data_IF_766117442379
#
_entry.id   IF_766117442379
#
_cell.length_a   1.000
_cell.length_b   1.000
_cell.length_c   1.000
_cell.angle_alpha   90.00
_cell.angle_beta   90.00
_cell.angle_gamma   90.00
#
_symmetry.space_group_name_H-M   'P 1'
#
loop_
_entity.id
_entity.type
_entity.pdbx_description
1 polymer ?
#
# COMPACT_ATOMS: atom_id res chain seq x y z
N UNK A 1 -5.16 -23.18 7.80
CA UNK A 1 -5.53 -24.64 7.86
C UNK A 1 -4.81 -24.73 6.24
N UNK A 2 -4.74 -24.63 5.41
CA UNK A 2 -4.47 -24.81 4.01
C UNK A 2 -2.90 -24.76 3.62
N UNK A 3 -2.68 -23.80 4.48
CA UNK A 3 -0.94 -23.89 4.26
C UNK A 3 -0.44 -24.21 5.51
N UNK A 4 -0.94 -24.89 6.48
CA UNK A 4 -0.35 -26.28 7.22
C UNK A 4 -0.32 -27.41 6.86
N UNK A 5 -1.84 -27.59 6.10
CA UNK A 5 -1.80 -28.89 5.60
C UNK A 5 -0.76 -28.81 4.12
N UNK A 6 -0.54 -27.92 3.48
CA UNK A 6 0.16 -28.24 2.23
C UNK A 6 2.38 -28.22 3.07
N UNK A 7 2.25 -27.76 4.20
CA UNK A 7 3.50 -27.43 4.42
C UNK A 7 3.61 -29.08 5.16
N UNK A 8 2.69 -29.32 5.41
CA UNK A 8 3.41 -31.00 6.31
C UNK A 8 4.19 -31.09 7.79
N UNK A 9 4.68 -31.84 7.32
CA UNK A 9 6.33 -32.09 8.51
C UNK A 9 7.28 -32.03 8.80
N UNK A 10 7.48 -30.62 7.25
CA UNK A 10 8.41 -30.21 6.45
C UNK A 10 9.07 -29.09 7.70
N UNK A 11 10.37 -29.21 8.32
CA UNK A 11 10.71 -28.86 9.43
C UNK A 11 11.76 -27.37 8.83
N UNK A 12 11.70 -26.90 7.67
CA UNK A 12 12.01 -25.63 6.69
C UNK A 12 11.12 -24.37 6.48
N UNK A 13 9.81 -25.08 7.13
CA UNK A 13 8.67 -24.09 6.86
C UNK A 13 7.97 -23.77 8.10
N UNK A 14 7.97 -22.54 8.90
CA UNK A 14 7.05 -22.21 9.68
C UNK A 14 6.06 -21.51 9.52
N UNK A 15 4.79 -21.76 10.08
CA UNK A 15 3.29 -21.22 9.99
C UNK A 15 3.16 -20.60 10.81
N UNK A 16 2.91 -19.09 11.02
CA UNK A 16 2.76 -18.20 11.85
C UNK A 16 1.68 -17.57 11.52
N UNK A 17 0.35 -17.80 12.45
CA UNK A 17 -0.80 -16.75 12.60
C UNK A 17 -0.50 -15.74 13.15
N UNK A 18 -0.86 -14.43 12.84
CA UNK A 18 -1.02 -13.20 13.02
C UNK A 18 -2.49 -12.85 12.79
N UNK A 19 -2.57 -12.12 14.06
CA UNK A 19 -3.80 -10.91 13.94
C UNK A 19 -3.88 -10.23 12.68
N UNK A 20 -4.97 -9.92 12.40
CA UNK A 20 -5.38 -8.83 11.10
C UNK A 20 -5.24 -7.32 11.95
N UNK A 21 -4.08 -6.77 11.56
CA UNK A 21 -4.42 -5.64 11.61
C UNK A 21 -3.51 -4.26 10.56
N UNK A 22 -3.95 -3.62 10.22
CA UNK A 22 -3.06 -2.52 9.01
C UNK A 22 -2.28 -1.60 10.07
N UNK A 23 -1.00 -1.59 9.51
CA UNK A 23 -0.56 -1.64 8.29
C UNK A 23 0.64 -3.24 7.98
N UNK A 24 -0.15 -3.89 8.90
CA UNK A 24 0.95 -5.73 9.71
C UNK A 24 1.67 -5.71 8.39
N UNK A 25 0.71 -5.83 6.97
CA UNK A 25 1.69 -6.47 5.90
C UNK A 25 2.98 -5.74 5.45
N UNK A 26 3.27 -4.71 6.01
CA UNK A 26 4.34 -4.04 5.28
C UNK A 26 5.77 -4.20 6.52
N UNK A 27 6.88 -4.41 5.66
CA UNK A 27 8.31 -5.33 5.77
C UNK A 27 8.77 -5.32 7.62
N UNK A 28 9.13 -3.95 8.00
CA UNK A 28 8.96 -4.11 9.20
C UNK A 28 8.03 -4.25 9.96
N UNK A 29 6.83 -4.24 10.33
CA UNK A 29 5.88 -4.29 10.88
C UNK A 29 5.78 -6.05 11.00
N UNK A 30 5.76 -6.52 9.82
CA UNK A 30 5.50 -7.96 9.87
C UNK A 30 7.30 -8.75 10.73
N UNK A 31 8.09 -7.96 10.23
CA UNK A 31 8.77 -8.37 10.93
C UNK A 31 8.69 -8.46 12.44
N UNK A 32 8.61 -7.25 12.96
CA UNK A 32 8.60 -7.28 14.23
C UNK A 32 7.11 -8.01 14.95
N UNK A 33 6.30 -8.17 14.33
CA UNK A 33 5.31 -8.92 14.36
C UNK A 33 5.52 -10.58 14.37
N UNK A 34 6.52 -11.17 13.86
CA UNK A 34 7.14 -12.30 14.00
C UNK A 34 8.39 -12.69 14.77
N UNK A 35 9.07 -11.72 14.81
CA UNK A 35 10.49 -11.81 15.16
C UNK A 35 10.18 -11.40 16.97
N UNK A 36 9.37 -10.40 16.99
CA UNK A 36 9.64 -9.02 18.64
C UNK A 36 10.92 -8.15 17.57
N UNK A 37 11.50 -8.30 17.22
CA UNK A 37 12.99 -7.58 16.80
C UNK A 37 12.22 -5.97 16.04
N UNK A 38 12.73 -5.21 16.52
CA UNK A 38 12.77 -3.72 15.60
C UNK A 38 13.62 -3.87 14.57
N UNK A 39 12.93 -3.17 13.54
CA UNK A 39 14.20 -3.24 12.28
C UNK A 39 14.72 -1.86 12.71
N UNK A 40 16.10 -1.14 12.66
CA UNK A 40 16.82 -0.20 12.76
C UNK A 40 16.51 0.31 11.26
N UNK A 41 16.42 1.77 11.34
CA UNK A 41 16.73 2.90 10.29
C UNK A 41 17.82 2.42 9.56
N UNK A 42 17.94 2.01 8.19
CA UNK A 42 18.72 1.22 7.03
C UNK A 42 19.32 0.17 7.54
N UNK A 43 18.75 -0.53 8.11
CA UNK A 43 19.49 -2.03 8.38
C UNK A 43 19.13 -2.91 7.24
N UNK A 44 19.45 -3.97 7.33
CA UNK A 44 19.36 -5.12 6.00
C UNK A 44 18.65 -6.04 7.08
N UNK A 45 17.58 -6.60 6.29
CA UNK A 45 16.49 -6.99 6.45
C UNK A 45 16.39 -8.32 5.50
N UNK A 46 16.10 -9.75 5.68
CA UNK A 46 15.47 -10.79 5.03
C UNK A 46 14.86 -10.35 3.89
N UNK A 47 14.69 -11.39 2.99
CA UNK A 47 13.62 -11.60 2.05
C UNK A 47 12.36 -11.24 2.36
N UNK A 48 11.46 -10.64 2.02
CA UNK A 48 10.28 -10.70 2.42
C UNK A 48 9.43 -10.63 1.03
N UNK A 49 8.56 -11.54 1.12
CA UNK A 49 7.95 -12.22 -0.34
C UNK A 49 5.79 -11.96 -0.13
N UNK A 50 5.13 -11.39 -0.61
CA UNK A 50 4.40 -11.24 -1.15
C UNK A 50 3.63 -13.32 -1.65
N UNK A 51 2.70 -13.87 -1.45
CA UNK A 51 2.21 -14.98 -1.57
C UNK A 51 2.14 -14.88 -3.75
N UNK A 52 1.98 -14.02 -3.90
CA UNK A 52 1.66 -14.04 -5.64
C UNK A 52 3.38 -14.18 -6.06
N UNK A 53 3.95 -12.95 -5.48
CA UNK A 53 5.48 -13.77 -5.99
C UNK A 53 5.70 -14.47 -5.79
N UNK A 54 5.84 -15.66 -4.82
CA UNK A 54 6.36 -16.84 -4.45
C UNK A 54 5.90 -17.95 -5.58
N UNK A 55 4.67 -17.36 -5.66
CA UNK A 55 4.15 -18.43 -6.75
C UNK A 55 4.53 -18.51 -7.96
N UNK A 56 4.68 -17.17 -8.46
CA UNK A 56 5.20 -16.60 -9.61
C UNK A 56 6.51 -16.95 -10.03
N UNK A 57 7.56 -16.90 -8.47
CA UNK A 57 9.17 -17.11 -8.29
C UNK A 57 9.29 -18.96 -8.69
N UNK A 58 7.76 -19.49 -7.71
CA UNK A 58 7.92 -21.11 -8.64
C UNK A 58 7.55 -21.53 -10.08
N UNK A 59 6.50 -20.78 -10.46
CA UNK A 59 6.71 -20.66 -11.97
C UNK A 59 7.83 -20.51 -12.94
N UNK A 60 8.26 -19.84 -12.19
CA UNK A 60 9.58 -19.14 -13.39
C UNK A 60 11.02 -20.63 -12.80
N UNK A 61 11.22 -20.90 -11.99
CA UNK A 61 11.57 -21.84 -11.75
C UNK A 61 11.42 -23.34 -12.46
N UNK A 62 10.28 -23.77 -12.04
CA UNK A 62 9.74 -25.21 -12.74
C UNK A 62 9.68 -25.27 -14.14
N UNK A 63 8.81 -24.13 -14.02
CA UNK A 63 7.80 -24.38 -15.45
C UNK A 63 8.70 -23.09 -16.93
N UNK A 64 9.80 -21.94 -16.45
CA UNK A 64 10.54 -21.28 -16.96
C UNK A 64 9.02 -20.14 -17.46
N UNK A 65 8.34 -20.14 -16.51
CA UNK A 65 7.27 -19.15 -17.19
C UNK A 65 7.74 -18.01 -16.58
N UNK A 66 7.34 -17.01 -17.28
CA UNK A 66 7.69 -15.46 -16.97
C UNK A 66 6.20 -14.99 -16.32
N UNK A 67 6.40 -13.95 -15.51
CA UNK A 67 4.75 -13.20 -14.89
C UNK A 67 4.40 -12.59 -16.30
N UNK A 68 3.63 -13.00 -16.75
CA UNK A 68 2.29 -13.09 -17.87
C UNK A 68 1.45 -12.64 -17.18
N UNK A 69 0.48 -13.05 -16.61
CA UNK A 69 -0.88 -13.24 -16.11
C UNK A 69 -0.74 -12.78 -14.23
N UNK A 70 -1.91 -11.78 -13.89
CA UNK A 70 -2.45 -12.05 -12.51
C UNK A 70 -3.28 -11.87 -11.60
N UNK A 71 -3.57 -12.46 -10.82
CA UNK A 71 -4.70 -12.25 -9.94
C UNK A 71 -5.21 -11.05 -9.85
N UNK A 72 -5.77 -10.22 -10.29
CA UNK A 72 -6.27 -9.16 -10.00
C UNK A 72 -7.78 -9.23 -9.01
N UNK A 73 -8.30 -8.99 -7.66
CA UNK A 73 -9.00 -8.37 -7.51
C UNK A 73 -9.98 -6.98 -7.34
N UNK A 74 -11.03 -7.64 -8.49
CA UNK A 74 -12.02 -6.21 -8.38
C UNK A 74 -13.20 -6.55 -7.03
N UNK A 75 -13.40 -5.24 -7.05
CA UNK A 75 -13.92 -4.92 -5.52
C UNK A 75 -14.38 -3.58 -5.32
N UNK A 76 -15.25 -3.32 -4.09
CA UNK A 76 -15.92 -1.80 -3.97
C UNK A 76 -17.40 -1.96 -4.32
N UNK A 77 -17.84 -0.77 -3.34
CA UNK A 77 -19.61 -0.55 -3.49
C UNK A 77 -19.69 -0.21 -5.03
N UNK A 78 -18.97 0.48 -5.85
CA UNK A 78 -19.22 0.77 -7.07
C UNK A 78 -19.40 -0.59 -8.32
N UNK A 79 -18.88 -1.87 -7.86
CA UNK A 79 -18.45 -3.18 -8.55
C UNK A 79 -19.49 -3.56 -8.32
N UNK A 80 -20.16 -4.10 -9.76
CA UNK A 80 -21.61 -4.95 -10.00
C UNK A 80 -21.07 -5.92 -9.48
N UNK A 81 -20.04 -6.92 -9.75
CA UNK A 81 -19.89 -8.38 -9.68
C UNK A 81 -18.52 -8.30 -9.27
N UNK A 82 -18.16 -8.09 -7.62
CA UNK A 82 -16.62 -8.14 -6.83
C UNK A 82 -16.14 -9.70 -7.19
N UNK A 83 -15.42 -9.66 -7.91
CA UNK A 83 -14.45 -11.35 -7.78
C UNK A 83 -13.16 -10.61 -8.05
N UNK A 84 -12.36 -12.11 -7.99
CA UNK A 84 -10.90 -12.14 -8.43
C UNK A 84 -10.64 -12.85 -10.19
N UNK A 85 -9.77 -12.01 -10.69
CA UNK A 85 -9.74 -12.36 -12.05
C UNK A 85 -8.43 -12.75 -12.45
N UNK A 86 -8.01 -13.39 -13.08
CA UNK A 86 -6.94 -13.49 -13.63
C UNK A 86 -6.50 -12.88 -15.10
N UNK A 87 -5.84 -11.87 -14.93
CA UNK A 87 -5.63 -10.75 -15.67
C UNK A 87 -4.47 -11.10 -16.92
N UNK A 88 -4.27 -10.82 -17.95
CA UNK A 88 -2.87 -10.83 -18.43
C UNK A 88 -2.01 -9.39 -18.64
N UNK A 89 -0.57 -9.25 -17.90
CA UNK A 89 -0.71 -8.38 -18.08
C UNK A 89 -0.35 -7.36 -19.57
N UNK A 90 -0.69 -5.99 -18.79
CA UNK A 90 -1.03 -5.65 -20.39
C UNK A 90 -2.47 -5.15 -20.55
N UNK A 91 -3.38 -5.58 -20.18
CA UNK A 91 -4.72 -5.61 -20.27
C UNK A 91 -5.28 -4.60 -19.72
N UNK A 92 -6.00 -3.35 -20.72
CA UNK A 92 -6.71 -2.55 -19.87
C UNK A 92 -7.50 -2.52 -18.43
N UNK A 93 -7.84 -1.65 -17.86
CA UNK A 93 -8.72 -1.46 -16.54
C UNK A 93 -9.66 -1.67 -17.42
N UNK A 94 -10.20 -0.83 -17.53
CA UNK A 94 -11.87 -1.01 -18.44
C UNK A 94 -12.13 -1.98 -18.42
N UNK A 95 -11.13 -3.07 -19.62
CA UNK A 95 -11.59 -4.20 -20.13
C UNK A 95 -12.08 -5.33 -18.64
N UNK A 96 -10.73 -5.13 -17.72
CA UNK A 96 -10.76 -6.02 -16.42
C UNK A 96 -12.39 -5.38 -15.50
N UNK A 97 -12.78 -4.39 -15.67
CA UNK A 97 -14.15 -4.07 -15.09
C UNK A 97 -15.03 -4.08 -15.80
N UNK A 98 -14.99 -4.70 -17.02
CA UNK A 98 -16.29 -4.72 -18.20
C UNK A 98 -16.67 -6.39 -17.74
N UNK A 99 -15.22 -6.93 -17.44
CA UNK A 99 -14.79 -8.91 -17.51
C UNK A 99 -15.87 -8.84 -15.62
N UNK A 100 -15.70 -8.36 -15.14
CA UNK A 100 -16.07 -7.82 -13.56
C UNK A 100 -17.74 -7.89 -13.79
N UNK A 101 -18.49 -7.75 -14.68
CA UNK A 101 -19.78 -7.38 -15.16
C UNK A 101 -19.75 -5.54 -14.95
N UNK A 102 -18.90 -5.27 -14.82
CA UNK A 102 -18.72 -3.41 -15.10
C UNK A 102 -18.76 -2.86 -13.59
N UNK A 103 -19.06 -1.36 -13.59
CA UNK A 103 -19.07 -0.59 -12.87
C UNK A 103 -20.45 -0.38 -12.25
N UNK A 104 -21.09 0.47 -11.28
CA UNK A 104 -22.07 0.97 -11.20
C UNK A 104 -22.36 2.64 -11.56
N UNK A 105 -23.38 3.10 -12.19
CA UNK A 105 -23.77 4.24 -13.18
C UNK A 105 -23.48 4.94 -11.44
N UNK A 106 -23.42 5.04 -10.38
CA UNK A 106 -23.14 6.16 -9.12
C UNK A 106 -21.28 6.02 -8.75
N UNK A 107 -21.01 4.99 -9.65
CA UNK A 107 -18.78 5.11 -9.17
C UNK A 107 -18.05 6.06 -9.81
N UNK A 108 -17.51 6.53 -8.89
CA UNK A 108 -17.20 7.61 -9.09
C UNK A 108 -15.76 7.63 -8.90
N UNK A 109 -15.00 6.26 -8.37
CA UNK A 109 -13.46 6.38 -8.51
C UNK A 109 -13.05 5.20 -8.39
N UNK A 110 -12.36 4.82 -9.36
CA UNK A 110 -11.67 3.94 -9.12
C UNK A 110 -9.77 3.92 -8.79
N UNK A 111 -9.61 2.51 -8.07
CA UNK A 111 -8.45 2.81 -7.34
C UNK A 111 -7.69 1.71 -7.65
N UNK A 112 -6.57 1.94 -8.20
CA UNK A 112 -5.45 0.98 -8.49
C UNK A 112 -4.76 0.30 -7.30
N UNK A 113 -4.92 -0.61 -6.26
CA UNK A 113 -4.69 -0.88 -5.07
C UNK A 113 -5.91 -1.00 -4.19
N UNK A 114 -5.35 -0.86 -3.10
CA UNK A 114 -5.81 -0.75 -1.81
C UNK A 114 -7.02 0.60 -1.07
N UNK A 115 -7.53 0.58 0.25
CA UNK A 115 -8.38 1.68 -0.16
C UNK A 115 -7.44 3.09 0.82
N UNK A 116 -6.28 2.60 1.58
CA UNK A 116 -5.04 3.28 2.19
C UNK A 116 -3.83 4.10 1.16
N UNK A 117 -3.38 2.86 0.33
CA UNK A 117 -2.52 3.39 -0.85
C UNK A 117 -2.15 3.14 -1.96
N UNK A 118 -3.85 2.97 -2.38
CA UNK A 118 -4.25 2.95 -3.92
C UNK A 118 -3.81 4.25 -4.37
N UNK A 119 -3.88 3.81 -5.89
CA UNK A 119 -4.05 5.18 -6.69
C UNK A 119 -5.08 5.18 -7.49
N UNK A 120 -6.13 6.56 -7.01
CA UNK A 120 -6.85 7.03 -7.97
C UNK A 120 -6.89 7.19 -9.52
N UNK A 121 -7.24 6.53 -10.45
CA UNK A 121 -7.02 6.15 -11.92
C UNK A 121 -8.20 7.04 -12.72
N UNK A 122 -7.42 8.23 -13.01
CA UNK A 122 -7.77 9.19 -13.96
C UNK A 122 -8.69 8.52 -15.13
N UNK A 123 -7.57 7.74 -15.77
CA UNK A 123 -7.77 6.98 -16.66
C UNK A 123 -7.73 5.58 -16.96
N UNK A 124 -9.18 5.01 -17.44
CA UNK A 124 -9.47 3.14 -17.62
C UNK A 124 -8.66 2.43 -18.38
N UNK A 125 -8.04 3.52 -19.45
CA UNK A 125 -7.09 2.43 -20.72
C UNK A 125 -5.85 2.19 -20.41
N UNK A 126 -5.70 2.59 -19.07
CA UNK A 126 -4.34 2.43 -18.76
C UNK A 126 -3.79 1.23 -18.34
N UNK A 127 -2.92 0.45 -18.53
CA UNK A 127 -2.55 -1.24 -18.61
C UNK A 127 -2.63 -1.54 -17.54
N UNK A 128 -3.44 -3.12 -16.63
CA UNK A 128 -2.71 -3.62 -15.92
C UNK A 128 -1.29 -4.21 -16.00
N UNK A 129 -0.34 -3.67 -14.96
CA UNK A 129 0.77 -3.98 -14.43
C UNK A 129 1.26 -5.24 -13.54
N UNK A 130 2.56 -5.62 -13.58
CA UNK A 130 2.78 -6.70 -12.62
C UNK A 130 2.53 -6.08 -11.10
N UNK A 131 2.63 -4.74 -10.94
CA UNK A 131 2.06 -4.20 -9.24
C UNK A 131 0.56 -4.21 -9.36
N UNK A 132 -0.16 -4.33 -10.06
CA UNK A 132 -1.58 -4.04 -9.82
C UNK A 132 -2.10 -5.57 -9.45
N UNK A 133 -2.60 -5.45 -7.74
CA UNK A 133 -3.07 -6.35 -6.89
C UNK A 133 -5.22 -6.01 -7.14
N UNK A 134 -5.09 -5.03 -7.12
CA UNK A 134 -6.88 -4.62 -7.16
C UNK A 134 -7.21 -3.27 -7.80
N UNK A 135 -8.57 -3.87 -8.17
CA UNK A 135 -9.35 -2.30 -8.56
C UNK A 135 -10.33 -2.03 -7.68
N UNK A 136 -10.10 -1.04 -6.48
CA UNK A 136 -11.61 -0.44 -5.87
C UNK A 136 -12.34 0.49 -6.45
N UNK A 137 -13.71 -0.01 -6.70
CA UNK A 137 -14.56 0.98 -7.34
C UNK A 137 -15.41 1.39 -6.14
N UNK A 138 -15.21 2.68 -5.82
CA UNK A 138 -15.87 3.74 -4.68
C UNK A 138 -16.89 4.65 -5.28
N UNK A 139 -18.12 4.22 -4.67
CA UNK A 139 -19.28 5.40 -4.71
C UNK A 139 -19.33 6.44 -3.69
N UNK A 140 -18.31 6.86 -3.06
CA UNK A 140 -17.90 8.09 -2.50
C UNK A 140 -16.89 9.33 -3.23
N UNK A 141 -17.47 10.31 -3.27
CA UNK A 141 -16.91 11.54 -3.78
C UNK A 141 -15.41 11.64 -3.01
N UNK A 142 -15.44 11.35 -1.47
CA UNK A 142 -14.74 12.02 -0.75
C UNK A 142 -13.86 13.05 -0.70
N UNK A 143 -14.92 14.23 -0.84
CA UNK A 143 -14.50 15.96 -1.48
C UNK A 143 -12.80 16.18 -0.58
N UNK A 144 -12.13 16.68 -1.27
CA UNK A 144 -10.82 17.34 -0.60
C UNK A 144 -11.27 18.44 -0.10
N UNK A 145 -10.22 18.75 1.49
CA UNK A 145 -10.60 19.75 2.47
C UNK A 145 -10.31 20.76 1.35
N UNK A 146 -11.62 21.95 1.48
CA UNK A 146 -11.04 23.42 1.17
C UNK A 146 -10.31 24.16 1.33
N UNK A 147 -10.12 23.63 2.91
CA UNK A 147 -9.09 24.67 3.31
C UNK A 147 -8.68 23.25 4.84
N UNK A 148 -7.51 22.88 4.38
CA UNK A 148 -6.85 21.56 5.08
C UNK A 148 -6.08 22.34 6.20
N UNK A 149 -6.77 22.67 7.36
CA UNK A 149 -5.89 23.33 9.01
C UNK A 149 -5.18 22.39 9.47
N UNK A 150 -4.16 22.40 10.09
CA UNK A 150 -3.73 21.70 10.90
C UNK A 150 -4.09 22.37 12.41
N UNK A 151 -5.20 21.41 13.60
CA UNK A 151 -5.97 21.76 14.53
C UNK A 151 -4.92 21.37 15.83
N UNK A 152 -3.89 21.04 15.57
CA UNK A 152 -2.92 20.24 16.58
C UNK A 152 -3.40 19.36 17.60
N UNK A 153 -3.90 18.40 17.35
CA UNK A 153 -4.63 17.59 17.90
C UNK A 153 -3.85 16.23 18.70
N UNK A 154 -2.87 15.83 17.73
CA UNK A 154 -1.73 14.77 17.91
C UNK A 154 -1.86 13.34 17.52
N UNK A 155 -3.30 13.14 16.90
CA UNK A 155 -3.85 11.88 16.63
C UNK A 155 -3.59 11.09 15.50
N UNK A 156 -2.42 12.06 14.23
CA UNK A 156 -1.52 11.46 13.74
C UNK A 156 -0.20 11.05 14.14
N UNK A 157 0.16 11.17 15.42
CA UNK A 157 1.12 10.84 15.89
C UNK A 157 0.54 9.75 16.83
N UNK A 158 -0.05 9.33 17.83
CA UNK A 158 -0.58 8.08 17.80
C UNK A 158 -1.10 6.74 17.09
N UNK A 159 -1.42 7.44 15.76
CA UNK A 159 -1.60 6.71 14.89
C UNK A 159 -0.19 6.27 13.77
N UNK A 160 0.44 6.58 14.27
CA UNK A 160 1.74 5.91 13.22
C UNK A 160 2.23 4.88 13.76
N UNK A 161 2.68 3.61 12.93
CA UNK A 161 2.72 2.54 13.10
C UNK A 161 4.75 2.59 13.76
N UNK A 162 4.81 3.32 12.84
CA UNK A 162 6.35 3.23 12.73
C UNK A 162 6.85 4.55 13.75
N UNK A 163 6.27 4.73 14.75
CA UNK A 163 6.36 5.79 15.55
C UNK A 163 6.89 7.40 15.01
N UNK A 164 6.66 7.33 13.98
CA UNK A 164 7.01 9.06 13.62
C UNK A 164 6.14 9.93 13.61
N UNK A 165 6.80 11.48 13.94
CA UNK A 165 6.54 12.31 14.04
C UNK A 165 5.12 13.47 13.12
N UNK A 166 4.12 12.77 12.65
CA UNK A 166 3.88 13.44 11.37
C UNK A 166 3.05 14.90 11.41
N UNK A 167 3.34 15.20 12.55
CA UNK A 167 2.69 16.97 11.88
C UNK A 167 4.00 17.45 11.82
N UNK A 168 5.16 16.85 13.07
CA UNK A 168 6.35 17.86 12.54
C UNK A 168 7.38 17.70 11.44
N UNK A 169 6.81 16.64 10.74
CA UNK A 169 7.41 15.98 9.48
C UNK A 169 6.56 16.77 8.61
N UNK A 170 5.39 17.22 8.75
CA UNK A 170 4.55 17.88 7.34
C UNK A 170 4.67 19.16 7.46
N UNK A 171 5.12 20.22 8.70
CA UNK A 171 5.28 21.44 8.73
C UNK A 171 7.03 21.79 8.14
N UNK A 172 8.18 20.65 8.49
CA UNK A 172 9.72 20.75 7.77
C UNK A 172 9.15 20.44 6.75
N UNK A 173 8.40 19.67 5.79
CA UNK A 173 8.35 19.63 4.55
C UNK A 173 8.31 20.59 3.78
N UNK A 174 6.95 21.51 4.41
CA UNK A 174 6.83 22.89 3.92
C UNK A 174 7.41 23.72 3.92
N UNK A 175 8.90 23.22 4.93
CA UNK A 175 9.73 24.44 5.12
C UNK A 175 10.98 24.36 4.38
N UNK A 176 10.82 23.02 3.58
CA UNK A 176 11.92 22.60 2.99
C UNK A 176 13.25 22.20 3.88
N UNK A 177 12.89 22.05 5.51
CA UNK A 177 14.16 21.86 5.95
C UNK A 177 14.51 20.36 5.99
N UNK A 178 15.54 20.13 5.36
CA UNK A 178 15.71 18.96 4.76
C UNK A 178 17.11 18.13 6.36
N UNK A 179 17.35 18.74 6.93
CA UNK A 179 18.16 18.40 8.07
C UNK A 179 17.33 18.07 9.26
N UNK A 180 16.15 18.84 9.63
CA UNK A 180 15.17 18.41 10.52
C UNK A 180 14.39 16.88 9.83
N UNK A 181 14.08 16.69 8.57
CA UNK A 181 13.39 15.67 8.23
C UNK A 181 14.26 14.33 7.80
N UNK A 182 15.62 14.64 7.81
CA UNK A 182 16.73 13.49 8.23
C UNK A 182 16.57 12.74 9.65
N UNK A 183 17.14 14.14 10.41
CA UNK A 183 16.94 13.52 11.99
C UNK A 183 15.13 13.14 12.58
N UNK A 184 14.00 14.00 12.33
CA UNK A 184 13.05 12.53 11.96
C UNK A 184 12.76 11.44 11.38
N UNK A 185 13.94 11.02 10.60
CA UNK A 185 13.50 9.87 10.19
C UNK A 185 12.52 9.77 8.95
N UNK A 186 12.00 10.60 8.01
CA UNK A 186 11.16 10.79 7.28
C UNK A 186 11.05 9.85 6.26
N UNK A 187 12.73 8.83 6.51
CA UNK A 187 13.14 7.87 4.91
C UNK A 187 12.06 6.76 5.65
N UNK A 188 11.87 6.75 6.80
CA UNK A 188 10.79 5.17 7.67
C UNK A 188 9.86 4.96 7.26
N UNK A 189 8.96 6.30 6.63
CA UNK A 189 7.97 6.58 6.82
C UNK A 189 7.53 5.52 5.54
N UNK A 190 6.62 4.50 5.50
CA UNK A 190 6.32 3.57 4.60
C UNK A 190 4.80 3.93 3.61
N UNK A 191 4.19 5.31 4.10
CA UNK A 191 3.06 6.12 3.12
C UNK A 191 1.88 5.61 3.58
N UNK A 192 1.48 4.37 4.64
CA UNK A 192 0.32 3.33 5.05
C UNK A 192 -0.27 4.62 5.06
N UNK A 193 -0.50 6.13 4.93
CA UNK A 193 -1.98 6.87 5.08
C UNK A 193 -2.90 7.04 6.71
N UNK A 194 -2.24 6.19 7.56
CA UNK A 194 -3.30 6.17 8.90
C UNK A 194 -3.23 7.23 9.20
N UNK A 195 -1.92 8.17 9.28
CA UNK A 195 -1.92 9.49 9.85
C UNK A 195 -2.84 10.34 8.85
N UNK A 196 -2.95 10.19 7.96
CA UNK A 196 -4.14 10.95 7.06
C UNK A 196 -5.66 10.59 7.15
N UNK A 197 -5.42 9.28 7.54
CA UNK A 197 -7.04 8.97 7.87
C UNK A 197 -7.65 9.63 9.39
N UNK A 198 -7.19 9.74 10.32
CA UNK A 198 -6.83 10.22 11.42
C UNK A 198 -7.25 11.49 11.66
N UNK A 199 -7.03 12.59 10.44
CA UNK A 199 -6.94 13.67 10.59
C UNK A 199 -8.07 13.79 10.36
N UNK A 200 -8.57 15.13 11.29
CA UNK A 200 -9.67 15.82 11.12
C UNK A 200 -9.80 17.12 10.82
N UNK A 201 -8.49 17.94 10.25
CA UNK A 201 -8.04 18.58 9.32
C UNK A 201 -7.60 18.50 7.76
N UNK A 202 -7.91 16.78 7.49
CA UNK A 202 -7.56 16.44 6.70
C UNK A 202 -6.88 17.09 5.81
N UNK A 203 -5.43 16.86 6.33
CA UNK A 203 -4.39 17.14 5.99
C UNK A 203 -3.72 16.31 4.43
N UNK A 204 -2.79 16.97 3.43
CA UNK A 204 -2.49 15.76 2.24
C UNK A 204 -1.23 15.63 3.57
N UNK A 205 -1.17 14.24 4.17
CA UNK A 205 -0.09 13.99 4.60
C UNK A 205 0.81 13.25 3.65
N UNK A 206 0.22 12.12 3.43
CA UNK A 206 0.87 11.25 2.57
C UNK A 206 1.67 12.04 1.56
N UNK A 207 0.93 13.08 0.98
CA UNK A 207 1.37 13.81 -0.47
C UNK A 207 2.54 14.55 -0.22
N UNK A 208 2.34 15.05 0.69
CA UNK A 208 3.20 16.05 1.56
C UNK A 208 5.15 15.20 1.84
N UNK A 209 4.51 13.68 2.48
CA UNK A 209 5.63 12.80 2.67
C UNK A 209 6.48 12.32 1.71
N UNK A 210 5.73 12.32 0.28
CA UNK A 210 6.65 11.71 -0.62
C UNK A 210 7.31 12.90 -1.58
N UNK A 211 6.57 13.96 -1.18
CA UNK A 211 7.34 15.28 -1.49
C UNK A 211 8.55 15.87 -0.78
N UNK A 212 8.87 15.42 0.69
CA UNK A 212 10.03 15.33 1.53
C UNK A 212 10.46 14.74 0.96
N UNK A 213 10.41 12.90 0.77
CA UNK A 213 11.49 12.22 -0.22
C UNK A 213 12.29 12.42 -0.86
N UNK A 214 11.19 13.11 -1.92
CA UNK A 214 11.97 13.41 -3.52
C UNK A 214 13.13 14.83 -2.74
N UNK A 215 12.79 15.38 -2.26
CA UNK A 215 13.62 16.66 -1.27
C UNK A 215 14.82 16.17 -0.76
N UNK A 216 14.96 15.07 -0.26
CA UNK A 216 15.60 14.31 0.66
C UNK A 216 16.70 13.35 -0.29
N UNK A 217 16.58 13.19 -1.18
CA UNK A 217 16.91 12.33 -2.28
C UNK A 217 17.99 13.21 -3.31
N UNK A 218 17.38 14.73 -3.89
CA UNK A 218 18.03 15.26 -4.90
C UNK A 218 19.35 16.34 -3.99
N UNK A 219 19.14 16.25 -2.88
CA UNK A 219 20.63 16.36 -1.71
C UNK A 219 21.42 15.86 -1.41
N UNK A 220 21.24 14.18 -2.28
CA UNK A 220 22.41 13.44 -2.06
C UNK A 220 22.81 13.16 -3.62
N UNK A 221 22.92 14.01 -4.17
CA UNK A 221 23.62 13.79 -5.76
C UNK A 221 24.43 14.70 -5.87
#
# INVERSE_FOLDING_TARGET
EALKAAAGDDELVEIRVLPTRYPQGAKKQLILAVTGKEVAPGARTGALFNVTTVYSICRAVYEGLPITEKVVTVTGEGANEPKNVIVRVGTPIEQVLDFAGGVKEETCKVVCGGPMMGVAQGNLAVPVVKGTNALLCLTDPAPAAEDPACIRCGKCMDACPMGLQPLNLYRYVNCGDKEELGRLNLEDCMECGCCAYVCPGRLPLVETFKAGKKLLKEGKR
#
